data_IF_895257254727
#
_entry.id   IF_895257254727
#
_cell.length_a   1.000
_cell.length_b   1.000
_cell.length_c   1.000
_cell.angle_alpha   90.00
_cell.angle_beta   90.00
_cell.angle_gamma   90.00
#
_symmetry.space_group_name_H-M   'P 1'
#
loop_
_entity.id
_entity.type
_entity.pdbx_description
1 polymer ?
#
# COMPACT_ATOMS: atom_id res chain seq x y z
N UNK A 1 -35.22 -15.33 54.64
CA UNK A 1 -34.04 -14.78 54.56
C UNK A 1 -33.07 -15.81 53.60
N UNK A 2 -33.46 -15.44 52.30
CA UNK A 2 -32.71 -16.47 51.77
C UNK A 2 -31.32 -15.75 51.03
N UNK A 3 -30.03 -15.87 51.39
CA UNK A 3 -29.30 -14.64 51.26
C UNK A 3 -28.45 -15.24 49.97
N UNK A 4 -28.76 -14.83 48.54
CA UNK A 4 -28.10 -15.51 47.42
C UNK A 4 -26.07 -15.80 47.54
N UNK A 5 -26.22 -16.89 47.89
CA UNK A 5 -24.65 -17.20 47.73
C UNK A 5 -23.69 -17.03 46.53
N UNK A 6 -24.34 -17.20 45.24
CA UNK A 6 -23.57 -16.11 44.26
C UNK A 6 -23.41 -14.45 44.13
N UNK A 7 -24.27 -13.64 45.24
CA UNK A 7 -23.51 -12.72 45.77
C UNK A 7 -22.27 -12.62 46.01
N UNK A 8 -21.52 -13.50 46.89
CA UNK A 8 -20.27 -13.86 47.89
C UNK A 8 -19.26 -13.80 46.32
N UNK A 9 -19.66 -14.37 45.59
CA UNK A 9 -18.35 -14.91 43.89
C UNK A 9 -18.16 -13.86 43.61
N UNK A 10 -18.70 -12.64 43.27
CA UNK A 10 -18.39 -11.66 42.16
C UNK A 10 -17.33 -10.84 42.93
N UNK A 11 -15.74 -11.69 42.95
CA UNK A 11 -15.01 -11.08 43.39
C UNK A 11 -14.51 -9.84 43.60
N UNK A 12 -14.86 -8.96 44.62
CA UNK A 12 -14.56 -7.63 44.80
C UNK A 12 -13.66 -7.04 44.25
N UNK A 13 -13.22 -6.54 42.97
CA UNK A 13 -12.13 -5.73 42.39
C UNK A 13 -11.83 -4.47 43.08
N UNK A 14 -11.38 -4.28 44.65
CA UNK A 14 -11.58 -3.05 44.99
C UNK A 14 -10.20 -2.59 44.94
N UNK A 15 -10.16 -1.70 44.12
CA UNK A 15 -9.20 -0.39 44.06
C UNK A 15 -10.12 0.63 44.03
N UNK A 16 -9.61 1.62 44.26
CA UNK A 16 -9.65 2.91 44.52
C UNK A 16 -10.83 3.44 43.38
N UNK A 17 -10.65 2.89 42.24
CA UNK A 17 -11.86 2.79 40.72
C UNK A 17 -12.98 2.30 40.63
N UNK A 18 -13.18 1.38 41.72
CA UNK A 18 -14.63 0.61 42.05
C UNK A 18 -15.57 1.79 42.19
N UNK A 19 -15.69 3.01 43.24
CA UNK A 19 -16.10 3.50 43.29
C UNK A 19 -17.10 4.57 42.13
N UNK A 20 -16.20 4.41 40.62
CA UNK A 20 -16.38 5.25 39.59
C UNK A 20 -16.97 3.70 38.90
N UNK A 21 -17.18 2.87 39.24
CA UNK A 21 -17.37 1.38 37.85
C UNK A 21 -18.77 1.96 37.31
N UNK A 22 -19.61 2.57 37.69
CA UNK A 22 -20.90 2.47 36.97
C UNK A 22 -20.71 3.80 36.00
N UNK A 23 -19.83 4.83 36.35
CA UNK A 23 -19.36 5.97 35.08
C UNK A 23 -18.47 5.58 34.55
N UNK A 24 -17.99 4.93 34.51
CA UNK A 24 -16.31 3.97 33.88
C UNK A 24 -17.41 2.90 32.51
N UNK A 25 -18.14 2.06 32.94
CA UNK A 25 -18.65 1.16 32.26
C UNK A 25 -19.58 2.15 31.36
N UNK A 26 -20.40 2.98 31.49
CA UNK A 26 -21.52 3.73 30.87
C UNK A 26 -20.48 4.51 29.75
N UNK A 27 -19.26 5.14 30.53
CA UNK A 27 -18.41 6.26 29.30
C UNK A 27 -18.08 4.96 28.77
N UNK A 28 -17.29 3.95 29.20
CA UNK A 28 -16.74 2.51 27.86
C UNK A 28 -17.82 2.57 26.94
N UNK A 29 -18.97 2.01 27.24
CA UNK A 29 -20.12 1.77 26.56
C UNK A 29 -20.27 3.03 25.62
N UNK A 30 -20.50 4.14 25.70
CA UNK A 30 -20.81 5.52 24.64
C UNK A 30 -19.41 5.59 24.13
N UNK A 31 -18.84 4.76 24.02
CA UNK A 31 -17.10 5.11 22.97
C UNK A 31 -16.12 5.72 23.57
N UNK A 32 -16.21 6.18 25.25
CA UNK A 32 -15.44 7.73 25.01
C UNK A 32 -14.34 7.27 25.58
N UNK A 33 -12.84 7.40 25.45
CA UNK A 33 -11.51 7.16 25.07
C UNK A 33 -10.74 7.51 26.62
N UNK A 34 -10.15 5.82 27.12
CA UNK A 34 -9.26 5.81 28.41
C UNK A 34 -8.85 6.97 28.83
N UNK A 35 -8.34 7.78 28.40
CA UNK A 35 -7.82 8.97 28.78
C UNK A 35 -8.72 10.12 29.43
N UNK A 36 -9.81 10.13 28.58
CA UNK A 36 -10.83 11.05 28.98
C UNK A 36 -11.72 10.92 30.02
N UNK A 37 -12.11 9.41 30.05
CA UNK A 37 -12.74 8.40 31.41
C UNK A 37 -11.67 8.63 32.52
N UNK A 38 -10.51 8.83 32.63
CA UNK A 38 -8.93 9.10 33.27
C UNK A 38 -9.14 10.36 33.96
N UNK A 39 -9.72 11.51 33.28
CA UNK A 39 -9.74 12.63 33.46
C UNK A 39 -10.82 12.92 34.33
N UNK A 40 -11.72 12.31 33.67
CA UNK A 40 -12.92 12.91 34.76
C UNK A 40 -13.31 12.54 36.02
N UNK A 41 -12.63 11.24 36.17
CA UNK A 41 -12.82 10.24 37.33
C UNK A 41 -11.88 10.94 38.23
N UNK A 42 -10.39 11.53 37.61
CA UNK A 42 -9.63 12.19 38.84
C UNK A 42 -10.22 13.53 39.13
N UNK A 43 -11.17 14.65 38.31
CA UNK A 43 -11.93 15.41 38.85
C UNK A 43 -12.76 15.45 39.89
N UNK A 44 -13.39 14.23 39.87
CA UNK A 44 -14.62 13.43 40.99
C UNK A 44 -13.92 13.04 41.82
N UNK A 45 -12.38 13.26 42.25
CA UNK A 45 -11.58 12.69 43.50
C UNK A 45 -10.95 11.64 43.53
N UNK A 46 -10.91 10.65 42.08
CA UNK A 46 -9.70 9.52 42.20
C UNK A 46 -8.47 10.34 42.73
N UNK A 47 -8.21 9.43 43.43
CA UNK A 47 -6.82 9.57 43.68
C UNK A 47 -5.31 8.69 43.22
N UNK A 48 -5.95 7.52 42.83
CA UNK A 48 -4.98 6.16 41.67
C UNK A 48 -4.26 6.86 40.57
N UNK A 49 -3.14 5.96 40.28
CA UNK A 49 -2.19 6.00 39.13
C UNK A 49 -3.00 5.92 38.16
N UNK A 50 -2.75 6.58 36.78
CA UNK A 50 -3.09 6.19 35.40
C UNK A 50 -3.10 5.33 35.33
N UNK A 51 -2.23 4.28 35.39
CA UNK A 51 -1.78 2.90 34.90
C UNK A 51 -3.06 1.92 36.12
N UNK A 52 -2.75 2.20 36.94
CA UNK A 52 -3.87 1.30 37.61
C UNK A 52 -5.44 1.67 37.25
N UNK A 53 -6.02 2.96 36.99
CA UNK A 53 -6.68 2.97 36.20
C UNK A 53 -6.87 2.25 34.77
N UNK A 54 -6.01 2.62 34.24
CA UNK A 54 -6.16 1.85 32.67
C UNK A 54 -6.22 0.27 32.76
N UNK A 55 -5.50 -0.53 33.82
CA UNK A 55 -5.72 -1.75 34.08
C UNK A 55 -6.93 -2.58 34.34
N UNK A 56 -7.35 -1.10 35.17
CA UNK A 56 -8.38 -1.67 35.88
C UNK A 56 -10.04 -1.38 34.39
N UNK A 57 -9.97 -0.77 33.67
CA UNK A 57 -10.46 -0.67 32.57
C UNK A 57 -10.04 -1.51 31.72
N UNK A 58 -8.84 -2.03 31.41
CA UNK A 58 -9.10 -3.07 30.53
C UNK A 58 -9.40 -4.50 30.92
N UNK A 59 -9.16 -4.82 32.44
CA UNK A 59 -10.07 -5.67 32.47
C UNK A 59 -11.68 -5.98 32.80
N UNK A 60 -12.06 -4.86 32.54
CA UNK A 60 -13.44 -4.58 32.85
C UNK A 60 -14.12 -4.22 30.84
N UNK A 61 -13.14 -4.28 30.31
CA UNK A 61 -13.27 -4.31 28.73
C UNK A 61 -12.86 -5.46 28.15
N UNK A 62 -12.09 -6.19 28.93
CA UNK A 62 -12.39 -8.22 28.60
C UNK A 62 -13.28 -8.34 29.07
N UNK A 63 -13.40 -8.16 30.10
CA UNK A 63 -14.68 -8.96 30.61
C UNK A 63 -16.22 -8.88 30.56
N UNK A 64 -16.68 -7.74 29.69
CA UNK A 64 -17.37 -7.16 29.11
C UNK A 64 -17.84 -7.17 27.41
N UNK A 65 -16.36 -7.35 26.84
CA UNK A 65 -16.39 -7.31 25.91
C UNK A 65 -16.34 -6.16 24.58
N UNK A 66 -15.96 -5.11 25.43
CA UNK A 66 -16.57 -3.71 25.22
C UNK A 66 -15.53 -3.38 23.97
N UNK A 67 -15.95 -2.71 22.80
CA UNK A 67 -15.26 -2.31 21.38
C UNK A 67 -14.78 -0.52 22.20
N UNK A 68 -13.44 -0.46 22.08
CA UNK A 68 -13.18 0.91 22.19
C UNK A 68 -12.12 1.68 21.57
N UNK A 69 -12.74 2.90 21.28
CA UNK A 69 -11.67 3.94 20.25
C UNK A 69 -10.15 4.11 21.44
N UNK A 70 -8.95 3.59 20.51
CA UNK A 70 -7.86 3.77 20.90
C UNK A 70 -7.64 5.55 21.33
N UNK A 71 -7.97 5.65 20.15
CA UNK A 71 -7.21 7.05 19.88
C UNK A 71 -8.99 8.14 19.67
N UNK A 72 -8.51 9.58 20.04
CA UNK A 72 -9.61 10.22 19.82
C UNK A 72 -10.30 10.42 18.47
N UNK A 73 -9.84 10.16 17.14
CA UNK A 73 -9.68 10.28 16.08
C UNK A 73 -10.29 9.12 15.12
N UNK A 74 -10.62 7.83 16.05
CA UNK A 74 -10.82 6.72 15.81
C UNK A 74 -12.29 6.66 15.93
N UNK A 75 -13.49 6.57 15.41
CA UNK A 75 -14.48 6.06 16.16
C UNK A 75 -14.65 4.58 16.25
N UNK A 76 -15.80 4.38 16.96
CA UNK A 76 -16.26 2.89 17.44
C UNK A 76 -16.62 2.28 15.80
N UNK A 77 -17.53 2.85 15.21
CA UNK A 77 -17.72 2.57 13.68
C UNK A 77 -16.19 2.16 12.72
N UNK A 78 -15.62 2.84 12.73
CA UNK A 78 -14.43 3.03 12.40
C UNK A 78 -13.44 1.70 12.72
N UNK A 79 -13.75 1.08 13.86
CA UNK A 79 -13.07 0.04 14.07
C UNK A 79 -13.77 -1.43 13.74
N UNK A 80 -15.07 -1.25 14.23
CA UNK A 80 -16.03 -2.44 13.56
C UNK A 80 -15.93 -2.60 12.06
N UNK A 81 -15.88 -1.15 11.18
CA UNK A 81 -15.30 -0.90 9.86
C UNK A 81 -13.89 -2.21 9.51
N UNK A 82 -13.17 -1.63 10.26
CA UNK A 82 -11.77 -2.34 10.05
C UNK A 82 -11.37 -3.69 10.58
N UNK A 83 -12.30 -3.70 11.37
CA UNK A 83 -12.77 -5.99 11.73
C UNK A 83 -13.17 -6.51 10.46
N UNK A 84 -14.58 -5.42 10.05
CA UNK A 84 -15.11 -6.01 8.60
C UNK A 84 -13.93 -6.50 7.25
N UNK A 85 -13.53 -4.93 7.04
CA UNK A 85 -12.23 -4.99 5.95
C UNK A 85 -10.78 -5.99 6.04
N UNK A 86 -10.91 -6.65 7.20
CA UNK A 86 -9.84 -7.44 7.83
C UNK A 86 -10.47 -9.31 7.21
N UNK A 87 -11.92 -9.33 6.56
CA UNK A 87 -12.17 -10.58 6.63
C UNK A 87 -12.01 -10.54 4.43
N UNK A 88 -11.66 -9.40 4.19
CA UNK A 88 -11.69 -9.70 2.86
C UNK A 88 -10.13 -9.62 2.24
N UNK A 89 -9.80 -10.08 1.21
CA UNK A 89 -8.42 -10.11 0.62
C UNK A 89 -8.10 -8.85 0.15
N UNK A 90 -7.00 -8.31 0.70
CA UNK A 90 -6.90 -6.60 -0.23
C UNK A 90 -5.79 -6.82 -1.53
N UNK A 91 -6.17 -6.50 -2.06
CA UNK A 91 -5.70 -6.13 -3.44
C UNK A 91 -4.97 -5.18 -3.75
N UNK A 92 -4.00 -4.56 -3.72
CA UNK A 92 -3.58 -3.04 -3.78
C UNK A 92 -3.06 -3.21 -5.06
N UNK A 93 -2.91 -1.73 -5.91
CA UNK A 93 -2.79 -1.09 -7.24
C UNK A 93 -1.36 -1.92 -7.40
N UNK A 94 -0.55 -1.53 -6.27
CA UNK A 94 0.73 -2.33 -6.40
C UNK A 94 1.20 -3.44 -6.89
N UNK A 95 0.38 -4.28 -6.09
CA UNK A 95 0.33 -5.98 -6.86
C UNK A 95 -0.04 -5.88 -7.47
N UNK A 96 -1.02 -5.71 -7.89
CA UNK A 96 -1.29 -6.05 -9.74
C UNK A 96 -0.57 -5.44 -10.58
N UNK A 97 0.10 -4.25 -10.56
CA UNK A 97 0.97 -3.26 -11.54
C UNK A 97 2.45 -4.40 -11.23
N UNK A 98 2.72 -4.94 -10.15
CA UNK A 98 3.81 -6.11 -9.92
C UNK A 98 3.27 -7.29 -10.68
N UNK A 99 1.95 -7.67 -10.41
CA UNK A 99 1.54 -9.16 -11.32
C UNK A 99 1.95 -9.20 -13.07
N UNK A 100 1.22 -7.89 -13.48
CA UNK A 100 1.20 -7.42 -14.74
C UNK A 100 2.88 -7.39 -15.12
N UNK A 101 3.35 -6.79 -14.63
CA UNK A 101 5.03 -5.90 -15.19
C UNK A 101 5.92 -7.28 -14.26
N UNK A 102 5.96 -7.70 -13.82
CA UNK A 102 7.11 -8.58 -13.08
C UNK A 102 6.55 -10.18 -13.11
N UNK A 103 5.85 -10.45 -13.15
CA UNK A 103 5.15 -11.50 -13.46
C UNK A 103 4.99 -12.37 -11.91
N UNK A 104 4.60 -11.33 -11.37
CA UNK A 104 4.51 -12.12 -9.81
C UNK A 104 3.83 -12.76 -9.33
N UNK A 105 3.98 -14.22 -8.55
CA UNK A 105 3.65 -15.40 -8.16
C UNK A 105 2.29 -14.31 -7.08
N UNK A 106 2.38 -13.36 -6.37
CA UNK A 106 1.40 -12.97 -4.91
C UNK A 106 -0.05 -13.07 -5.97
N UNK A 107 0.23 -12.36 -6.77
CA UNK A 107 -1.42 -12.56 -7.54
C UNK A 107 -1.92 -14.16 -8.19
N UNK A 108 -1.23 -15.10 -8.02
CA UNK A 108 -1.55 -16.30 -8.97
C UNK A 108 -2.81 -16.78 -8.58
N UNK A 109 -3.16 -16.72 -7.70
CA UNK A 109 -3.89 -17.57 -6.86
C UNK A 109 -5.71 -16.51 -6.93
N UNK A 110 -5.36 -15.28 -7.58
CA UNK A 110 -6.52 -14.55 -7.50
C UNK A 110 -6.58 -13.83 -9.31
N UNK A 111 -5.96 -14.92 -10.11
CA UNK A 111 -5.93 -14.04 -11.39
C UNK A 111 -7.03 -14.14 -12.17
N UNK A 112 -8.24 -15.25 -12.42
CA UNK A 112 -9.12 -15.84 -12.69
C UNK A 112 -10.32 -14.66 -12.23
N UNK A 113 -10.65 -14.98 -10.66
CA UNK A 113 -11.09 -13.70 -10.48
C UNK A 113 -11.04 -12.30 -10.94
N UNK A 114 -9.88 -12.07 -11.12
CA UNK A 114 -8.81 -10.61 -11.53
C UNK A 114 -9.60 -10.12 -12.90
N UNK A 115 -9.40 -11.31 -13.66
CA UNK A 115 -9.42 -11.37 -14.94
C UNK A 115 -10.76 -11.46 -15.25
N UNK A 116 -11.94 -12.07 -14.63
CA UNK A 116 -13.52 -12.13 -14.74
C UNK A 116 -14.11 -10.92 -14.35
N UNK A 117 -13.63 -9.96 -12.98
CA UNK A 117 -14.29 -9.61 -12.79
C UNK A 117 -13.61 -7.84 -13.22
N UNK A 118 -12.06 -7.78 -13.48
CA UNK A 118 -11.95 -6.84 -14.49
C UNK A 118 -11.25 -7.26 -15.66
N UNK A 119 -12.16 -7.06 -16.88
CA UNK A 119 -11.58 -7.81 -17.93
C UNK A 119 -10.90 -7.00 -18.91
N UNK A 120 -10.44 -5.48 -18.12
CA UNK A 120 -9.00 -4.87 -18.62
C UNK A 120 -7.78 -5.40 -18.37
N UNK A 121 -7.41 -5.66 -17.34
CA UNK A 121 -6.04 -6.47 -16.99
C UNK A 121 -6.06 -7.76 -17.59
N UNK A 122 -6.81 -8.65 -17.73
CA UNK A 122 -6.56 -9.70 -18.90
C UNK A 122 -5.80 -8.85 -20.29
N UNK A 123 -6.88 -8.25 -20.73
CA UNK A 123 -6.30 -7.55 -21.84
C UNK A 123 -5.10 -6.83 -21.91
N UNK A 124 -4.51 -5.66 -20.65
CA UNK A 124 -3.40 -5.03 -20.47
C UNK A 124 -2.64 -6.45 -20.15
N UNK A 125 -2.56 -7.45 -19.75
CA UNK A 125 -1.99 -8.68 -19.44
C UNK A 125 -1.28 -9.17 -20.83
N UNK A 126 -2.21 -9.54 -21.59
CA UNK A 126 -1.80 -10.05 -22.92
C UNK A 126 -1.20 -9.47 -23.43
N UNK A 127 -1.32 -7.90 -23.59
CA UNK A 127 -0.92 -6.43 -24.32
C UNK A 127 0.84 -6.87 -24.02
N UNK A 128 1.31 -6.69 -22.78
CA UNK A 128 2.44 -6.74 -22.38
C UNK A 128 3.07 -8.14 -22.22
N UNK A 129 2.60 -9.21 -22.67
CA UNK A 129 3.40 -10.04 -22.91
C UNK A 129 3.44 -10.56 -24.85
N UNK A 130 2.99 -10.11 -25.54
CA UNK A 130 2.82 -9.78 -26.92
C UNK A 130 3.74 -8.84 -27.09
N UNK A 131 3.36 -7.83 -26.52
CA UNK A 131 4.48 -6.99 -26.72
C UNK A 131 6.05 -7.24 -26.48
N UNK A 132 6.43 -7.86 -25.05
CA UNK A 132 7.43 -8.26 -25.00
C UNK A 132 8.11 -9.17 -25.77
N UNK A 133 7.35 -10.03 -26.07
CA UNK A 133 7.17 -10.93 -26.97
C UNK A 133 8.09 -10.78 -28.82
N UNK A 134 7.73 -9.56 -29.33
CA UNK A 134 8.02 -8.90 -30.28
C UNK A 134 9.80 -8.76 -29.73
N UNK A 135 10.21 -7.86 -29.18
CA UNK A 135 11.57 -7.76 -28.78
C UNK A 135 12.21 -8.72 -28.65
N UNK A 136 11.51 -9.92 -27.77
CA UNK A 136 12.53 -11.31 -27.31
C UNK A 136 12.76 -12.17 -28.54
N UNK A 137 11.57 -11.47 -29.63
CA UNK A 137 12.20 -13.05 -30.82
C UNK A 137 12.44 -12.00 -31.84
N UNK A 138 12.53 -10.95 -31.79
CA UNK A 138 12.79 -9.69 -33.28
C UNK A 138 11.91 -9.98 -34.25
N UNK A 139 10.53 -9.85 -34.36
CA UNK A 139 10.05 -10.13 -35.30
C UNK A 139 8.80 -9.08 -35.29
N UNK A 140 9.63 -8.68 -36.90
CA UNK A 140 8.18 -7.28 -37.07
C UNK A 140 7.11 -8.33 -37.79
N UNK A 141 7.13 -9.42 -38.11
CA UNK A 141 5.19 -9.64 -38.66
C UNK A 141 4.68 -9.29 -37.22
N UNK A 142 5.32 -9.93 -36.45
CA UNK A 142 4.61 -9.90 -34.83
C UNK A 142 4.22 -8.18 -34.61
N UNK A 143 5.22 -7.49 -34.65
CA UNK A 143 4.87 -5.77 -34.18
C UNK A 143 4.12 -5.81 -35.20
N UNK A 144 3.52 -5.92 -36.57
CA UNK A 144 2.42 -5.27 -37.09
C UNK A 144 1.08 -5.54 -37.21
N UNK A 145 1.28 -7.06 -36.82
CA UNK A 145 -0.45 -7.86 -36.04
C UNK A 145 -0.91 -7.49 -34.73
N UNK A 146 0.74 -7.16 -33.82
CA UNK A 146 0.51 -6.20 -32.78
C UNK A 146 -0.34 -4.84 -32.99
N UNK A 147 0.47 -3.95 -33.63
CA UNK A 147 -0.30 -2.68 -33.81
C UNK A 147 -1.67 -2.78 -34.42
N UNK A 148 -2.26 -3.86 -35.59
CA UNK A 148 -3.33 -3.75 -36.41
C UNK A 148 -4.26 -4.19 -35.03
N UNK A 149 -4.38 -5.08 -34.17
CA UNK A 149 -4.94 -5.61 -32.96
C UNK A 149 -5.22 -4.33 -32.31
N UNK A 150 -4.44 -4.65 -31.36
CA UNK A 150 -4.58 -2.68 -30.76
C UNK A 150 -4.67 -1.60 -30.80
N UNK A 151 -4.52 -1.01 -32.18
CA UNK A 151 -5.61 0.18 -32.73
C UNK A 151 -7.17 -0.09 -32.53
N UNK A 152 -7.55 -1.58 -32.49
CA UNK A 152 -8.78 -1.90 -32.63
C UNK A 152 -9.55 -2.17 -31.56
N UNK A 153 -8.56 -1.55 -30.21
CA UNK A 153 -8.84 -1.97 -28.96
C UNK A 153 -9.87 -1.29 -28.44
N UNK A 154 -10.57 -1.76 -27.54
CA UNK A 154 -11.83 -1.05 -26.55
C UNK A 154 -10.99 -0.40 -25.49
N UNK A 155 -9.96 -0.18 -25.37
CA UNK A 155 -9.54 0.17 -24.36
C UNK A 155 -8.57 1.30 -24.85
N UNK A 156 -9.26 3.04 -24.85
CA UNK A 156 -8.01 3.77 -25.23
C UNK A 156 -6.61 3.98 -25.48
N UNK A 157 -6.59 3.84 -23.66
CA UNK A 157 -4.98 3.62 -24.05
C UNK A 157 -4.37 3.07 -24.76
N UNK A 158 -4.89 1.24 -25.08
CA UNK A 158 -4.02 0.70 -25.91
C UNK A 158 -3.85 1.07 -27.08
N UNK A 159 -5.49 1.86 -27.47
CA UNK A 159 -5.28 1.98 -28.66
C UNK A 159 -4.49 3.74 -29.25
N UNK A 160 -4.47 4.27 -28.58
CA UNK A 160 -3.66 5.41 -28.62
C UNK A 160 -1.80 4.87 -28.52
N UNK A 161 -1.37 4.04 -27.82
CA UNK A 161 -0.40 3.59 -27.70
C UNK A 161 0.22 3.03 -29.28
N UNK A 162 -0.85 1.66 -29.69
CA UNK A 162 -0.54 1.17 -30.85
C UNK A 162 -0.32 2.51 -31.78
N UNK A 163 -1.12 3.24 -32.17
CA UNK A 163 -1.28 4.41 -33.09
C UNK A 163 -0.09 4.70 -32.90
N UNK A 164 0.71 5.20 -31.83
CA UNK A 164 1.91 6.14 -31.59
C UNK A 164 3.01 5.38 -31.86
N UNK A 165 2.82 3.92 -31.85
CA UNK A 165 4.09 3.23 -32.50
C UNK A 165 3.60 3.11 -33.84
N UNK A 166 2.47 2.86 -34.96
CA UNK A 166 2.74 3.13 -36.21
C UNK A 166 3.21 4.63 -36.82
N UNK A 167 2.78 5.48 -36.14
CA UNK A 167 3.53 6.83 -36.22
C UNK A 167 5.12 6.99 -36.45
N UNK A 168 5.55 6.17 -35.37
CA UNK A 168 6.44 6.17 -35.30
C UNK A 168 7.39 4.76 -36.22
N UNK A 169 6.98 3.86 -36.81
CA UNK A 169 7.04 2.81 -37.21
C UNK A 169 8.75 2.30 -37.33
N UNK A 170 9.12 2.98 -38.86
CA UNK A 170 10.84 2.90 -38.90
C UNK A 170 11.15 2.92 -37.79
N UNK A 171 11.52 3.99 -36.66
CA UNK A 171 12.06 4.09 -35.70
C UNK A 171 11.78 2.62 -34.58
N UNK A 172 10.38 2.57 -34.61
CA UNK A 172 10.08 1.12 -33.54
C UNK A 172 10.84 -0.27 -34.15
N UNK A 173 10.60 -0.39 -35.66
CA UNK A 173 11.07 -1.51 -36.24
C UNK A 173 12.44 -1.49 -36.14
N UNK A 174 13.10 -0.54 -36.34
CA UNK A 174 15.02 -0.54 -36.04
C UNK A 174 14.87 -0.82 -34.54
N UNK A 175 14.19 -0.23 -33.71
CA UNK A 175 14.32 -1.03 -32.43
C UNK A 175 14.50 -2.11 -31.83
N UNK A 176 13.08 -2.53 -32.83
CA UNK A 176 12.99 -4.30 -32.88
C UNK A 176 14.30 -5.02 -33.13
N UNK A 177 14.52 -4.90 -34.19
CA UNK A 177 15.50 -5.68 -35.12
C UNK A 177 17.14 -5.33 -34.28
N UNK A 178 16.87 -4.24 -34.22
CA UNK A 178 18.37 -3.59 -33.41
C UNK A 178 18.90 -4.88 -32.17
N UNK A 179 20.44 -5.23 -32.67
CA UNK A 179 21.01 -5.43 -31.17
C UNK A 179 21.23 -4.90 -30.21
N UNK A 180 21.61 -3.61 -30.41
CA UNK A 180 22.39 -2.47 -29.54
C UNK A 180 20.93 -2.06 -28.73
N UNK A 181 21.14 -2.25 -27.23
CA UNK A 181 20.59 -2.04 -25.89
C UNK A 181 20.50 -0.26 -26.32
N UNK A 182 19.51 0.49 -26.10
CA UNK A 182 19.68 2.16 -25.47
C UNK A 182 20.49 1.81 -23.81
N UNK A 183 20.31 0.76 -23.54
CA UNK A 183 20.47 0.80 -21.75
C UNK A 183 21.93 1.28 -21.32
N UNK A 184 23.18 1.56 -21.81
CA UNK A 184 24.40 2.22 -21.99
C UNK A 184 23.99 4.13 -22.16
N UNK A 185 23.57 4.20 -23.47
CA UNK A 185 23.04 5.54 -23.54
C UNK A 185 21.62 5.81 -22.68
N UNK A 186 20.98 5.64 -21.96
CA UNK A 186 20.02 5.59 -20.82
C UNK A 186 20.69 5.53 -19.21
N UNK A 187 21.72 4.72 -19.20
CA UNK A 187 22.67 4.84 -18.10
C UNK A 187 23.41 6.08 -18.21
N UNK A 188 23.62 6.65 -18.93
CA UNK A 188 24.60 8.01 -19.44
C UNK A 188 23.69 9.08 -18.49
N UNK A 189 22.67 8.90 -19.51
CA UNK A 189 20.76 10.21 -19.87
C UNK A 189 20.73 9.79 -17.55
N UNK A 190 21.03 8.33 -17.22
CA UNK A 190 20.66 8.64 -15.66
C UNK A 190 21.13 9.34 -15.03
N UNK A 191 22.46 8.69 -15.32
CA UNK A 191 23.53 8.91 -14.46
C UNK A 191 23.98 11.13 -14.34
N UNK A 192 23.90 11.47 -15.60
CA UNK A 192 23.72 12.86 -15.96
C UNK A 192 22.79 13.50 -15.68
N UNK A 193 21.41 12.95 -15.27
CA UNK A 193 20.23 13.90 -14.77
C UNK A 193 20.53 13.49 -13.29
N UNK A 194 20.79 12.38 -12.47
CA UNK A 194 21.49 12.30 -10.98
C UNK A 194 22.04 13.67 -10.64
N UNK A 195 23.66 14.05 -11.07
CA UNK A 195 24.23 14.51 -11.04
C UNK A 195 23.48 16.36 -11.68
N UNK A 196 23.11 16.52 -11.93
CA UNK A 196 21.98 17.75 -12.29
C UNK A 196 21.11 17.80 -11.16
N UNK A 197 20.60 16.45 -10.77
CA UNK A 197 19.49 16.96 -9.41
C UNK A 197 20.54 17.16 -8.28
N UNK A 198 21.23 16.20 -7.62
CA UNK A 198 22.43 16.67 -6.64
C UNK A 198 23.11 17.51 -6.70
N UNK A 199 23.05 18.33 -8.20
CA UNK A 199 23.88 19.90 -7.60
C UNK A 199 23.40 20.60 -8.07
N UNK A 200 21.71 20.66 -8.02
CA UNK A 200 20.23 21.64 -8.40
C UNK A 200 20.89 22.40 -9.09
N UNK A 201 20.76 21.93 -10.38
CA UNK A 201 21.41 22.52 -11.69
C UNK A 201 22.51 23.31 -11.97
N UNK A 202 23.58 23.72 -11.04
CA UNK A 202 24.68 24.62 -11.05
C UNK A 202 25.83 23.90 -11.27
N UNK A 203 26.08 22.87 -12.14
CA UNK A 203 26.88 22.00 -12.63
C UNK A 203 26.91 23.09 -14.15
N UNK A 204 28.30 23.78 -14.37
CA UNK A 204 28.53 24.17 -15.75
C UNK A 204 29.19 22.99 -16.56
N UNK A 205 29.57 22.95 -18.11
CA UNK A 205 29.61 21.60 -18.44
C UNK A 205 30.97 21.27 -17.88
N UNK A 206 31.78 21.80 -17.98
CA UNK A 206 33.03 21.27 -17.17
C UNK A 206 32.99 20.61 -16.03
N UNK A 207 32.58 20.82 -15.32
CA UNK A 207 31.98 20.00 -13.90
C UNK A 207 31.32 18.99 -14.22
N UNK A 208 30.24 19.24 -14.99
CA UNK A 208 29.49 17.87 -15.20
C UNK A 208 30.22 16.86 -15.92
N UNK A 209 30.80 16.79 -17.17
CA UNK A 209 31.97 16.15 -17.65
C UNK A 209 33.39 15.20 -16.58
N UNK A 210 33.71 16.92 -15.66
CA UNK A 210 34.62 16.08 -14.64
C UNK A 210 33.83 14.79 -13.88
N UNK A 211 32.25 15.21 -13.41
CA UNK A 211 31.56 13.89 -12.60
C UNK A 211 31.33 12.84 -13.12
N UNK A 212 30.76 13.27 -14.45
CA UNK A 212 30.81 11.68 -15.67
C UNK A 212 31.79 11.12 -15.46
N UNK A 213 33.19 11.59 -15.27
CA UNK A 213 34.42 10.71 -15.75
C UNK A 213 34.90 10.11 -14.26
N UNK A 214 34.16 10.87 -13.36
CA UNK A 214 35.10 10.35 -11.72
C UNK A 214 34.13 9.03 -11.64
N UNK A 215 34.96 8.32 -11.37
CA UNK A 215 34.34 6.66 -11.02
C UNK A 215 34.74 6.60 -9.42
N UNK A 216 33.87 6.60 -8.30
CA UNK A 216 34.81 6.89 -7.17
C UNK A 216 34.85 5.47 -6.68
N UNK A 217 34.64 4.21 -7.55
CA UNK A 217 35.28 2.60 -7.39
C UNK A 217 36.60 2.90 -8.47
N UNK A 218 36.91 3.42 -9.40
CA UNK A 218 38.27 3.00 -9.87
C UNK A 218 39.50 2.86 -8.81
N UNK A 219 39.53 1.77 -8.47
CA UNK A 219 41.31 1.66 -7.55
C UNK A 219 41.81 2.06 -8.90
N UNK A 220 43.30 2.99 -7.95
CA UNK A 220 44.28 3.37 -8.44
C UNK A 220 45.28 2.26 -8.76
N UNK A 221 45.47 2.11 -10.49
CA UNK A 221 46.33 0.88 -10.92
C UNK A 221 47.99 1.90 -10.42
#
# INVERSE_FOLDING_TARGET
>A
MNGDFDALCRRELLSGADRYYDYIMKSLASGMIRKDIYREIKKQGYSGQVSTAYDYMNKLIEAHGIEIAVYRSASIESISRKKQLSKFDHVTRRSIFRFLWMNDAVLSGYRECLMEKYPIIGELYKCIKEFRRIFKEKSLPQLYLFIDRYKKSNVKELAIFAAGLEKDLEAVENAVISDLSNGFVEGVNNKLKMIKRTMYGRCGQKLLTAKLMYDPHSKPG
#
